data_IF_780724013853
#
_entry.id   IF_780724013853
#
_cell.length_a   1.000
_cell.length_b   1.000
_cell.length_c   1.000
_cell.angle_alpha   90.00
_cell.angle_beta   90.00
_cell.angle_gamma   90.00
#
_symmetry.space_group_name_H-M   'P 1'
#
loop_
_entity.id
_entity.type
_entity.pdbx_description
1 polymer ?
#
# COMPACT_ATOMS: atom_id res chain seq x y z
N UNK A 1 -26.81 -4.71 10.84
CA UNK A 1 -26.53 -3.27 11.05
C UNK A 1 -26.50 -2.99 9.66
N UNK A 2 -27.18 -1.63 9.44
CA UNK A 2 -27.49 -1.26 7.99
C UNK A 2 -26.22 -0.68 7.39
N UNK A 3 -25.58 -0.85 6.59
CA UNK A 3 -25.02 0.16 5.54
C UNK A 3 -24.58 1.45 5.97
N UNK A 4 -25.21 2.11 6.60
CA UNK A 4 -25.36 4.27 6.95
C UNK A 4 -24.60 3.74 8.59
N UNK A 5 -24.66 2.93 9.34
CA UNK A 5 -24.29 2.48 10.57
C UNK A 5 -23.17 2.03 10.56
N UNK A 6 -22.62 0.96 9.59
CA UNK A 6 -21.23 0.73 9.54
C UNK A 6 -20.32 1.33 9.10
N UNK A 7 -20.79 2.67 8.16
CA UNK A 7 -19.94 3.56 7.36
C UNK A 7 -19.93 4.75 8.87
N UNK A 8 -21.01 4.81 9.73
CA UNK A 8 -20.95 6.02 10.63
C UNK A 8 -19.72 5.61 11.57
N UNK A 9 -20.15 3.81 12.01
CA UNK A 9 -19.25 3.48 13.27
C UNK A 9 -18.14 3.31 13.15
N UNK A 10 -17.67 3.11 11.15
CA UNK A 10 -15.82 3.11 11.01
C UNK A 10 -15.36 5.07 11.04
N UNK A 11 -16.36 5.20 10.89
CA UNK A 11 -15.90 6.73 11.02
C UNK A 11 -15.36 7.34 12.40
N UNK A 12 -16.55 7.07 13.68
CA UNK A 12 -16.23 6.63 15.08
C UNK A 12 -15.28 6.13 15.31
N UNK A 13 -14.67 4.76 14.46
CA UNK A 13 -13.50 4.08 14.98
C UNK A 13 -12.23 4.58 14.60
N UNK A 14 -12.41 5.39 13.62
CA UNK A 14 -11.41 6.01 12.91
C UNK A 14 -10.51 7.38 14.14
N UNK A 15 -11.85 7.93 14.00
CA UNK A 15 -11.37 9.41 15.44
C UNK A 15 -11.06 8.12 16.56
N UNK A 16 -11.30 7.13 16.91
CA UNK A 16 -10.79 6.65 18.46
C UNK A 16 -9.65 6.18 17.96
N UNK A 17 -9.28 5.58 16.77
CA UNK A 17 -7.66 4.82 16.49
C UNK A 17 -8.02 3.59 16.71
N UNK A 18 -9.66 3.14 16.88
CA UNK A 18 -9.75 1.42 16.44
C UNK A 18 -9.75 0.74 15.35
N UNK A 19 -8.68 0.74 14.84
CA UNK A 19 -8.99 0.47 13.65
C UNK A 19 -8.60 -0.99 12.79
N UNK A 20 -8.90 -1.96 13.95
CA UNK A 20 -9.75 -3.32 14.07
C UNK A 20 -11.08 -2.92 13.64
N UNK A 21 -11.68 -2.47 14.60
CA UNK A 21 -13.19 -2.28 14.48
C UNK A 21 -13.85 -1.65 13.08
N UNK A 22 -12.27 -0.55 13.04
CA UNK A 22 -13.05 0.01 11.65
C UNK A 22 -12.88 -0.55 10.60
N UNK A 23 -11.86 -1.69 10.70
CA UNK A 23 -11.95 -2.93 9.67
C UNK A 23 -13.11 -3.83 9.76
N UNK A 24 -13.58 -3.91 10.58
CA UNK A 24 -15.03 -4.83 10.89
C UNK A 24 -16.14 -4.36 10.12
N UNK A 25 -16.47 -3.09 10.67
CA UNK A 25 -17.53 -1.89 9.80
C UNK A 25 -17.61 -1.84 7.91
N UNK A 26 -16.16 -1.50 7.83
CA UNK A 26 -15.66 -1.48 6.58
C UNK A 26 -15.75 -2.47 5.71
N UNK A 27 -15.40 -3.92 5.89
CA UNK A 27 -16.38 -5.34 5.63
C UNK A 27 -17.44 -5.28 5.70
N UNK A 28 -18.32 -4.97 6.04
CA UNK A 28 -20.01 -5.03 6.76
C UNK A 28 -20.07 -4.18 5.09
N UNK A 29 -19.26 -2.75 4.95
CA UNK A 29 -19.72 -2.01 4.03
C UNK A 29 -19.59 -2.66 2.52
N UNK A 30 -18.00 -3.30 2.34
CA UNK A 30 -17.75 -3.54 1.65
C UNK A 30 -18.45 -4.98 0.62
N UNK A 31 -18.67 -5.99 2.08
CA UNK A 31 -20.00 -6.65 1.66
C UNK A 31 -21.44 -6.94 0.87
N UNK A 32 -21.43 -4.94 0.79
CA UNK A 32 -23.04 -4.51 -0.01
C UNK A 32 -23.35 -4.46 -1.33
N UNK A 33 -22.15 -4.82 -1.74
CA UNK A 33 -21.69 -5.55 -3.42
C UNK A 33 -22.17 -4.39 -4.74
N UNK A 34 -22.23 -2.77 -3.82
CA UNK A 34 -21.96 -1.91 -4.59
C UNK A 34 -21.21 -1.19 -4.68
N UNK A 35 -20.92 -0.17 -5.73
CA UNK A 35 -19.91 0.69 -5.78
C UNK A 35 -19.81 2.01 -4.49
N UNK A 36 -18.26 1.99 -3.73
CA UNK A 36 -17.80 2.58 -2.77
C UNK A 36 -17.25 3.73 -3.34
N UNK A 37 -18.45 4.97 -2.48
CA UNK A 37 -18.32 5.93 -2.69
C UNK A 37 -16.52 6.54 -2.30
N UNK A 38 -15.79 7.81 -3.11
CA UNK A 38 -14.49 8.06 -2.15
C UNK A 38 -14.66 7.74 -1.21
N UNK A 39 -14.87 8.45 -0.51
CA UNK A 39 -14.69 8.56 1.27
C UNK A 39 -14.92 7.05 1.45
N UNK A 40 -15.78 6.53 1.48
CA UNK A 40 -15.81 5.04 2.09
C UNK A 40 -14.64 3.65 1.30
N UNK A 41 -14.16 4.24 -0.07
CA UNK A 41 -12.54 3.67 -0.64
C UNK A 41 -11.75 3.82 0.58
N UNK A 42 -11.54 5.42 1.03
CA UNK A 42 -10.51 5.75 1.83
C UNK A 42 -10.86 5.36 2.98
N UNK A 43 -12.06 5.07 3.88
CA UNK A 43 -12.11 4.56 4.93
C UNK A 43 -11.38 3.50 5.10
N UNK A 44 -11.97 2.64 4.46
CA UNK A 44 -11.54 1.06 3.67
C UNK A 44 -9.81 0.78 3.85
N UNK A 45 -9.25 1.60 3.24
CA UNK A 45 -7.87 2.15 2.61
C UNK A 45 -7.30 2.24 4.18
N UNK A 46 -7.73 3.43 4.97
CA UNK A 46 -6.73 3.54 6.02
C UNK A 46 -7.06 2.50 7.41
N UNK A 47 -8.06 2.14 7.05
CA UNK A 47 -8.36 1.32 8.19
C UNK A 47 -7.81 -0.28 8.30
N UNK A 48 -7.33 -0.93 7.20
CA UNK A 48 -6.41 -1.77 6.87
C UNK A 48 -4.78 -0.93 6.83
N UNK A 49 -4.62 -0.01 6.22
CA UNK A 49 -3.20 0.38 6.00
C UNK A 49 -3.16 0.70 7.63
N UNK A 50 -3.71 0.87 8.43
CA UNK A 50 -3.34 1.11 9.65
C UNK A 50 -3.25 -0.52 10.83
N UNK A 51 -4.07 -0.87 10.58
CA UNK A 51 -3.92 -2.33 10.97
C UNK A 51 -2.89 -3.16 10.60
N UNK A 52 -2.31 -3.02 9.04
CA UNK A 52 -1.09 -4.17 8.63
C UNK A 52 0.35 -3.25 8.94
N UNK A 53 0.17 -2.27 9.04
CA UNK A 53 1.42 -1.20 9.12
C UNK A 53 1.92 -1.33 11.21
N UNK A 54 1.11 -1.27 11.21
CA UNK A 54 1.48 -1.84 13.12
C UNK A 54 1.85 -3.17 13.30
N UNK A 55 1.03 -4.28 12.80
CA UNK A 55 2.09 -5.84 12.26
C UNK A 55 2.95 -5.67 11.89
N UNK A 56 3.13 -5.25 10.62
CA UNK A 56 4.35 -5.23 9.76
C UNK A 56 5.57 -4.52 10.36
N UNK A 57 5.52 -3.09 10.51
CA UNK A 57 6.38 -2.82 11.88
C UNK A 57 7.08 -3.74 13.10
N UNK A 58 5.94 -4.54 13.83
CA UNK A 58 6.33 -5.48 14.83
C UNK A 58 7.34 -6.41 14.18
N UNK A 59 6.73 -7.18 12.96
CA UNK A 59 7.49 -8.09 12.33
C UNK A 59 8.73 -7.95 11.63
N UNK A 60 9.36 -6.32 11.39
CA UNK A 60 10.57 -6.13 11.25
C UNK A 60 11.18 -6.26 12.49
N UNK A 61 10.78 -5.34 13.64
CA UNK A 61 11.86 -5.08 15.12
C UNK A 61 11.76 -6.70 15.34
N UNK A 62 11.21 -7.97 15.36
CA UNK A 62 11.56 -9.32 15.76
C UNK A 62 12.29 -9.71 14.84
N UNK A 63 12.27 -9.41 13.45
CA UNK A 63 13.09 -10.08 12.33
C UNK A 63 14.69 -9.58 12.67
N UNK A 64 14.54 -8.25 12.95
CA UNK A 64 16.15 -7.61 13.57
C UNK A 64 16.72 -8.13 14.76
N UNK A 65 15.83 -8.37 16.00
CA UNK A 65 16.35 -9.23 17.27
C UNK A 65 16.51 -10.38 16.47
N UNK A 66 15.82 -11.53 16.06
CA UNK A 66 16.18 -12.96 15.37
C UNK A 66 17.51 -12.81 14.68
N UNK A 67 18.38 -12.03 13.99
CA UNK A 67 18.98 -12.19 13.21
C UNK A 67 20.56 -11.30 14.22
N UNK A 68 19.79 -10.73 15.15
CA UNK A 68 21.10 -9.94 16.51
C UNK A 68 21.29 -11.57 17.38
N UNK A 69 20.54 -11.63 17.87
CA UNK A 69 20.69 -13.03 18.50
C UNK A 69 21.11 -14.48 18.32
N UNK A 70 20.80 -14.72 16.55
CA UNK A 70 21.62 -15.64 15.65
C UNK A 70 22.99 -15.16 15.87
N UNK A 71 23.33 -13.98 15.47
CA UNK A 71 25.04 -14.23 14.84
C UNK A 71 25.90 -13.58 16.82
N UNK A 72 24.87 -14.01 17.28
CA UNK A 72 25.56 -14.24 19.01
C UNK A 72 25.62 -15.45 19.07
N UNK A 73 25.02 -16.65 18.79
CA UNK A 73 25.09 -18.18 19.05
C UNK A 73 23.98 -18.12 20.20
N UNK A 74 23.23 -17.26 20.65
CA UNK A 74 21.94 -17.71 20.99
C UNK A 74 20.61 -18.32 20.92
N UNK A 75 21.07 -19.53 20.24
CA UNK A 75 20.07 -21.03 19.84
C UNK A 75 18.97 -20.57 20.80
N UNK A 76 18.91 -20.67 22.29
CA UNK A 76 17.60 -21.10 22.98
C UNK A 76 17.06 -19.71 22.62
N UNK A 77 17.47 -18.90 23.13
CA UNK A 77 16.88 -16.75 22.89
C UNK A 77 16.38 -17.36 21.21
N UNK A 78 16.83 -17.47 19.99
CA UNK A 78 16.70 -17.51 18.76
C UNK A 78 15.54 -18.51 18.48
N UNK A 79 15.12 -19.55 19.11
CA UNK A 79 14.37 -20.56 18.81
C UNK A 79 12.60 -19.95 19.31
N UNK A 80 13.12 -19.48 20.57
CA UNK A 80 11.80 -18.46 21.15
C UNK A 80 11.17 -17.32 19.88
N UNK A 81 12.14 -16.38 19.68
CA UNK A 81 11.99 -15.66 19.02
C UNK A 81 11.23 -15.83 17.51
N UNK A 82 12.08 -17.23 16.55
CA UNK A 82 11.32 -17.96 15.91
C UNK A 82 9.49 -18.06 15.82
N UNK A 83 9.78 -18.73 17.01
CA UNK A 83 8.03 -18.95 17.20
C UNK A 83 7.04 -17.47 17.43
N UNK A 84 7.56 -17.00 17.88
CA UNK A 84 6.87 -15.59 18.40
C UNK A 84 6.37 -15.19 16.61
N UNK A 85 8.04 -14.80 16.10
CA UNK A 85 7.96 -14.09 14.53
C UNK A 85 6.57 -15.14 13.84
N UNK A 86 6.64 -16.12 13.58
CA UNK A 86 5.75 -16.89 13.50
C UNK A 86 4.29 -16.52 13.71
N UNK A 87 4.33 -16.67 14.64
CA UNK A 87 2.51 -15.73 14.88
C UNK A 87 2.07 -14.24 14.79
N UNK A 88 3.55 -13.45 14.54
CA UNK A 88 2.76 -12.27 13.53
C UNK A 88 2.70 -12.51 12.22
N UNK A 89 3.82 -13.48 11.71
CA UNK A 89 3.85 -13.82 10.09
C UNK A 89 2.06 -14.34 9.63
N UNK A 90 1.36 -14.81 10.97
CA UNK A 90 0.17 -15.95 11.06
C UNK A 90 -0.95 -14.44 11.10
N UNK A 91 -0.60 -13.74 11.78
CA UNK A 91 -1.53 -12.27 12.47
C UNK A 91 -1.76 -11.38 10.48
N UNK A 92 -0.41 -11.29 10.01
CA UNK A 92 0.10 -10.86 8.92
C UNK A 92 -0.59 -11.68 7.53
N UNK A 93 -0.36 -12.70 7.60
CA UNK A 93 -1.39 -13.10 6.49
C UNK A 93 -2.82 -13.28 6.65
N UNK A 94 -3.50 -13.35 8.17
CA UNK A 94 -4.88 -13.33 7.56
C UNK A 94 -5.25 -12.21 7.43
N UNK A 95 -4.63 -10.77 8.49
CA UNK A 95 -4.86 -9.45 6.98
C UNK A 95 -4.74 -9.40 5.88
N UNK A 96 -3.89 -9.83 5.40
CA UNK A 96 -3.46 -9.70 3.77
C UNK A 96 -5.18 -10.52 3.35
N UNK A 97 -4.93 -11.76 3.86
CA UNK A 97 -6.14 -12.95 2.82
C UNK A 97 -7.32 -12.08 3.13
N UNK A 98 -8.11 -11.75 4.62
CA UNK A 98 -9.25 -10.95 4.56
C UNK A 98 -9.17 -10.21 3.52
N UNK A 99 -8.71 -8.86 3.27
CA UNK A 99 -8.62 -7.70 2.62
C UNK A 99 -8.65 -8.22 0.80
N UNK A 100 -8.15 -9.44 0.36
CA UNK A 100 -7.67 -9.80 -0.64
C UNK A 100 -9.27 -10.75 -0.97
N UNK A 101 -9.71 -11.32 0.01
CA UNK A 101 -11.18 -11.58 -0.37
C UNK A 101 -11.84 -10.53 -0.73
N UNK A 102 -12.50 -9.79 0.40
CA UNK A 102 -13.26 -8.77 0.07
C UNK A 102 -12.94 -7.58 -1.39
N UNK A 103 -11.60 -7.62 -1.43
CA UNK A 103 -11.48 -6.96 -3.11
C UNK A 103 -11.74 -8.03 -4.29
N UNK A 104 -11.77 -9.21 -3.96
CA UNK A 104 -11.99 -10.47 -5.30
C UNK A 104 -13.70 -10.42 -5.08
N UNK A 105 -14.17 -10.94 -3.70
CA UNK A 105 -15.21 -11.34 -3.66
C UNK A 105 -16.25 -10.19 -4.25
N UNK A 106 -16.36 -8.90 -3.89
CA UNK A 106 -16.78 -7.89 -3.69
C UNK A 106 -16.58 -6.20 -4.47
N UNK A 107 -15.38 -5.43 -3.79
CA UNK A 107 -14.95 -4.54 -4.77
C UNK A 107 -14.77 -4.38 -5.78
N UNK A 108 -13.66 -4.83 -6.43
CA UNK A 108 -13.08 -5.20 -7.74
C UNK A 108 -13.97 -5.39 -8.75
N UNK A 109 -14.93 -6.56 -8.14
CA UNK A 109 -16.52 -6.67 -9.32
C UNK A 109 -17.47 -5.43 -9.45
N UNK A 110 -17.64 -5.04 -8.13
CA UNK A 110 -18.28 -3.83 -7.90
C UNK A 110 -18.12 -2.24 -8.21
N UNK A 111 -16.84 -2.39 -8.56
CA UNK A 111 -15.98 -1.01 -9.69
C UNK A 111 -16.15 -0.53 -11.24
N UNK A 112 -16.99 0.43 -11.09
CA UNK A 112 -17.35 0.92 -12.13
C UNK A 112 -16.02 1.76 -12.92
N UNK A 113 -15.98 2.83 -12.28
CA UNK A 113 -14.72 4.02 -12.60
C UNK A 113 -13.75 3.18 -13.05
N UNK A 114 -13.07 3.96 -13.71
CA UNK A 114 -11.74 3.60 -13.81
C UNK A 114 -10.51 4.11 -12.81
N UNK A 115 -10.88 4.67 -11.58
CA UNK A 115 -10.34 5.19 -10.36
C UNK A 115 -10.58 4.05 -9.65
N UNK A 116 -11.77 3.93 -9.40
CA UNK A 116 -12.12 2.66 -8.56
C UNK A 116 -10.85 1.70 -8.82
N UNK A 117 -11.20 1.32 -10.47
CA UNK A 117 -10.72 -0.02 -10.59
C UNK A 117 -8.87 0.04 -10.33
N UNK A 118 -8.89 0.82 -10.60
CA UNK A 118 -7.06 1.21 -10.53
C UNK A 118 -6.69 0.79 -8.79
N UNK A 119 -7.27 1.58 -7.56
CA UNK A 119 -7.57 2.10 -6.54
C UNK A 119 -7.40 0.20 -5.78
N UNK A 120 -8.54 -0.23 -6.44
CA UNK A 120 -8.85 -1.64 -5.78
C UNK A 120 -7.00 -2.63 -6.30
N UNK A 121 -6.99 -2.87 -7.86
CA UNK A 121 -6.15 -3.17 -8.25
C UNK A 121 -4.68 -3.14 -7.70
N UNK A 122 -4.62 -1.73 -7.34
CA UNK A 122 -3.47 -1.27 -6.39
C UNK A 122 -3.35 -2.03 -4.76
N UNK A 123 -4.68 -1.59 -4.25
CA UNK A 123 -4.84 -2.44 -3.50
C UNK A 123 -4.38 -3.92 -2.88
N UNK A 124 -4.84 -4.46 -4.06
CA UNK A 124 -4.50 -6.07 -4.10
C UNK A 124 -2.99 -6.85 -4.70
N UNK A 125 -2.58 -5.46 -5.20
CA UNK A 125 -0.78 -5.62 -5.71
C UNK A 125 -0.26 -5.35 -4.35
N UNK A 126 -0.49 -3.75 -3.55
CA UNK A 126 -0.23 -4.42 -2.23
C UNK A 126 -0.08 -5.30 -1.18
N UNK A 127 -1.53 -5.69 -0.58
CA UNK A 127 -1.53 -6.72 -0.17
C UNK A 127 -0.59 -8.22 -0.37
N UNK A 128 -0.75 -8.27 -1.76
CA UNK A 128 0.19 -9.79 -2.22
C UNK A 128 1.46 -9.42 -1.74
N UNK A 129 1.93 -7.83 -2.25
CA UNK A 129 3.54 -7.14 -1.70
C UNK A 129 3.49 -7.99 -0.49
N UNK A 130 2.89 -7.23 0.32
CA UNK A 130 2.88 -7.28 2.04
C UNK A 130 3.10 -9.45 2.11
N UNK A 131 2.54 -9.93 1.57
CA UNK A 131 2.46 -11.43 1.38
C UNK A 131 3.74 -12.06 1.63
N UNK A 132 3.93 -11.45 0.38
CA UNK A 132 5.90 -11.71 -0.25
C UNK A 132 6.86 -11.20 0.26
N UNK A 133 6.69 -10.70 1.27
CA UNK A 133 7.68 -9.57 2.05
C UNK A 133 8.64 -11.36 3.38
N UNK A 134 7.25 -11.75 3.53
CA UNK A 134 7.70 -12.48 5.19
C UNK A 134 7.75 -14.04 4.69
N UNK A 135 7.01 -14.21 3.27
CA UNK A 135 6.50 -15.88 2.41
C UNK A 135 8.12 -16.02 2.31
N UNK A 136 8.12 -17.40 2.53
CA UNK A 136 9.79 -18.48 1.35
C UNK A 136 9.23 -19.32 0.50
N UNK A 137 10.26 -20.04 0.20
CA UNK A 137 10.20 -20.88 -1.09
C UNK A 137 8.62 -20.42 -2.79
N UNK A 138 8.11 -21.74 -2.67
CA UNK A 138 6.83 -21.64 -3.49
C UNK A 138 5.83 -20.20 -3.22
N UNK A 139 5.41 -20.51 -2.01
CA UNK A 139 4.49 -19.18 -1.51
C UNK A 139 5.29 -17.70 -1.60
N UNK A 140 6.61 -17.29 -1.45
CA UNK A 140 6.85 -15.62 -2.06
C UNK A 140 6.76 -15.28 -3.66
N UNK A 141 7.17 -16.51 -4.21
CA UNK A 141 6.90 -16.87 -5.27
C UNK A 141 5.56 -16.48 -5.96
N UNK A 142 4.51 -17.28 -5.72
CA UNK A 142 3.02 -16.97 -5.64
C UNK A 142 2.55 -15.76 -5.32
N UNK A 143 2.99 -15.02 -4.75
CA UNK A 143 2.62 -13.53 -3.96
C UNK A 143 2.82 -12.52 -4.51
N UNK A 144 4.29 -12.93 -4.91
CA UNK A 144 5.13 -11.82 -5.67
C UNK A 144 4.24 -11.95 -7.25
N UNK A 145 4.05 -13.12 -8.08
CA UNK A 145 3.75 -13.06 -9.32
C UNK A 145 2.01 -12.45 -9.22
N UNK A 146 1.28 -12.57 -8.58
CA UNK A 146 0.13 -12.22 -7.86
C UNK A 146 0.00 -10.61 -7.75
N UNK A 147 0.90 -10.23 -6.84
CA UNK A 147 1.35 -8.60 -7.08
C UNK A 147 1.36 -8.19 -8.41
N UNK A 148 2.48 -8.68 -9.23
CA UNK A 148 2.95 -8.13 -10.24
C UNK A 148 2.13 -8.02 -11.19
N UNK A 149 1.22 -9.43 -11.25
CA UNK A 149 -0.35 -9.24 -12.22
C UNK A 149 -1.18 -7.84 -11.83
N UNK A 150 -1.75 -7.94 -10.36
CA UNK A 150 -2.59 -6.89 -9.59
C UNK A 150 -2.06 -5.62 -10.25
N UNK A 151 -0.48 -4.97 -9.95
CA UNK A 151 0.01 -3.83 -10.50
C UNK A 151 -0.29 -3.47 -11.85
N UNK A 152 0.21 -4.87 -12.66
CA UNK A 152 0.32 -4.49 -13.91
C UNK A 152 -1.42 -4.29 -14.85
N UNK A 153 -2.12 -4.73 -13.90
CA UNK A 153 -3.76 -4.24 -14.57
C UNK A 153 -3.49 -3.21 -13.70
N UNK A 154 -3.59 -2.40 -12.44
CA UNK A 154 -3.54 -1.29 -12.57
C UNK A 154 -3.03 0.01 -13.32
N UNK A 155 -1.95 -0.36 -13.65
CA UNK A 155 -1.11 0.35 -14.65
C UNK A 155 -1.64 0.54 -15.94
N UNK A 156 -2.16 -0.68 -16.49
CA UNK A 156 -3.08 -0.87 -17.89
C UNK A 156 -4.10 0.34 -17.50
N UNK A 157 -5.41 0.01 -16.59
CA UNK A 157 -6.64 0.87 -16.20
C UNK A 157 -6.10 2.60 -16.16
N UNK A 158 -5.01 2.45 -15.80
CA UNK A 158 -4.60 4.07 -15.37
C UNK A 158 -3.69 4.24 -16.10
N UNK A 159 -3.14 4.15 -17.20
CA UNK A 159 -2.66 4.67 -18.79
C UNK A 159 -3.50 4.90 -19.42
N UNK A 160 -4.88 4.59 -19.72
CA UNK A 160 -6.06 4.95 -20.18
C UNK A 160 -7.27 5.69 -19.28
N UNK A 161 -7.31 5.72 -18.13
CA UNK A 161 -8.07 6.16 -17.40
C UNK A 161 -7.51 7.86 -16.44
N UNK A 162 -6.28 7.62 -16.44
CA UNK A 162 -5.99 8.56 -15.10
C UNK A 162 -4.96 9.73 -15.55
N UNK A 163 -4.64 11.13 -15.42
CA UNK A 163 -3.76 12.06 -15.74
C UNK A 163 -2.10 11.51 -15.32
N UNK A 164 -1.29 11.81 -16.12
CA UNK A 164 0.30 11.30 -15.19
C UNK A 164 0.33 11.71 -13.72
N UNK A 165 -0.17 12.78 -13.43
CA UNK A 165 -0.20 13.84 -12.10
C UNK A 165 -1.58 13.61 -11.02
N UNK A 166 -2.48 11.96 -11.78
CA UNK A 166 -3.48 12.00 -10.57
C UNK A 166 -2.78 10.78 -9.55
N UNK A 167 -3.18 11.43 -8.71
CA UNK A 167 -2.32 11.21 -7.01
C UNK A 167 -2.74 9.81 -7.12
N UNK A 168 -3.43 8.64 -7.54
CA UNK A 168 -3.64 7.30 -7.19
C UNK A 168 -2.79 6.82 -8.62
N UNK A 169 -2.41 7.58 -9.84
CA UNK A 169 -1.61 6.78 -10.84
C UNK A 169 -0.19 7.04 -10.02
N UNK A 170 -0.26 8.51 -9.49
CA UNK A 170 1.29 8.02 -9.09
C UNK A 170 1.81 6.96 -7.56
N UNK A 171 0.84 6.81 -6.91
CA UNK A 171 1.02 6.48 -5.87
C UNK A 171 1.17 4.80 -5.94
N UNK A 172 0.44 4.12 -7.32
CA UNK A 172 0.35 3.44 -8.00
C UNK A 172 2.39 2.60 -8.58
N UNK A 173 2.60 4.03 -9.53
CA UNK A 173 3.83 4.35 -9.46
C UNK A 173 4.93 3.96 -8.59
N UNK A 174 4.83 4.38 -7.38
CA UNK A 174 5.36 4.61 -6.15
C UNK A 174 5.65 2.77 -5.46
N UNK A 175 4.29 2.75 -5.47
CA UNK A 175 3.99 1.01 -4.33
C UNK A 175 4.76 0.01 -5.65
N UNK A 176 4.25 0.51 -6.88
CA UNK A 176 5.22 -0.47 -7.68
C UNK A 176 6.52 -0.29 -8.30
N UNK A 177 7.42 0.56 -8.36
CA UNK A 177 8.65 0.64 -7.98
C UNK A 177 9.36 -0.03 -7.13
N UNK A 178 8.76 0.27 -5.63
CA UNK A 178 9.36 -0.68 -4.39
C UNK A 178 8.70 -1.90 -4.25
N UNK A 179 7.99 -2.57 -5.22
CA UNK A 179 7.83 -4.11 -5.66
C UNK A 179 8.83 -4.61 -6.24
N UNK A 180 9.38 -3.43 -7.72
CA UNK A 180 10.43 -3.88 -7.89
C UNK A 180 11.53 -4.22 -7.16
N UNK A 181 11.98 -3.46 -6.48
CA UNK A 181 12.67 -3.30 -5.87
C UNK A 181 13.53 -3.86 -4.41
N UNK A 182 12.42 -4.24 -4.01
CA UNK A 182 11.77 -5.10 -2.83
C UNK A 182 12.16 -6.51 -2.61
N UNK A 183 11.13 -6.83 -3.80
CA UNK A 183 10.74 -8.37 -3.92
C UNK A 183 11.08 -8.65 -5.21
N UNK A 184 11.52 -8.28 -6.21
CA UNK A 184 11.69 -8.95 -7.05
C UNK A 184 13.08 -8.63 -7.61
N UNK A 185 13.83 -7.91 -7.08
CA UNK A 185 15.62 -7.91 -6.31
C UNK A 185 15.79 -7.14 -7.93
N UNK A 186 14.96 -6.09 -8.28
CA UNK A 186 15.01 -5.57 -9.62
C UNK A 186 15.23 -3.81 -9.63
N UNK A 187 16.50 -3.58 -9.23
CA UNK A 187 16.54 -2.00 -8.95
C UNK A 187 16.53 -1.08 -10.15
N UNK A 188 17.34 -1.72 -11.69
CA UNK A 188 16.89 -1.02 -12.13
C UNK A 188 15.43 -0.52 -13.35
N UNK A 189 14.76 -2.01 -12.79
CA UNK A 189 13.22 -1.22 -13.40
C UNK A 189 12.46 -0.68 -12.22
N UNK A 190 13.16 -0.48 -11.39
CA UNK A 190 12.67 0.04 -9.89
C UNK A 190 12.58 1.58 -10.27
N UNK A 191 14.06 1.82 -10.37
CA UNK A 191 14.47 3.07 -10.87
C UNK A 191 13.93 3.89 -12.14
N UNK A 192 13.54 2.80 -13.05
CA UNK A 192 13.25 3.44 -14.57
C UNK A 192 11.55 3.97 -14.18
N UNK A 193 11.06 2.98 -13.65
CA UNK A 193 9.79 3.28 -13.20
C UNK A 193 9.16 4.25 -12.75
N UNK A 194 9.96 4.51 -11.49
CA UNK A 194 10.07 5.98 -10.54
C UNK A 194 10.11 6.96 -10.85
N UNK A 195 11.44 7.03 -12.02
CA UNK A 195 11.88 8.63 -12.92
C UNK A 195 10.58 8.93 -13.91
N UNK A 196 10.10 7.69 -14.93
CA UNK A 196 9.70 8.09 -15.97
C UNK A 196 8.21 8.65 -15.38
N UNK A 197 7.67 7.95 -13.94
CA UNK A 197 6.40 8.26 -13.42
C UNK A 197 6.33 9.95 -12.74
N UNK A 198 7.81 9.94 -12.24
CA UNK A 198 8.09 11.72 -12.08
C UNK A 198 8.26 12.59 -12.97
N UNK A 199 9.16 12.15 -13.94
CA UNK A 199 9.28 12.85 -15.74
C UNK A 199 7.83 13.58 -15.64
N UNK A 200 7.01 12.20 -15.93
CA UNK A 200 5.76 12.64 -17.14
C UNK A 200 4.81 13.20 -16.16
N UNK A 201 4.76 13.23 -14.84
CA UNK A 201 3.88 13.99 -13.82
C UNK A 201 4.81 15.64 -14.08
N UNK A 202 5.97 15.84 -13.97
CA UNK A 202 6.80 17.24 -14.06
C UNK A 202 6.13 18.17 -15.61
N UNK A 203 6.00 17.16 -16.73
CA UNK A 203 5.69 17.62 -17.72
C UNK A 203 4.11 18.52 -18.24
N UNK A 204 3.63 18.07 -17.10
CA UNK A 204 2.04 18.15 -17.01
C UNK A 204 1.21 18.65 -15.37
N UNK A 205 2.33 19.09 -14.61
CA UNK A 205 2.00 19.67 -13.12
C UNK A 205 1.44 20.90 -13.31
N UNK A 206 2.03 21.58 -14.59
CA UNK A 206 1.51 23.10 -14.26
C UNK A 206 -0.53 23.43 -14.73
N UNK A 207 -1.08 22.25 -14.67
CA UNK A 207 -2.16 21.91 -15.04
C UNK A 207 -3.13 21.96 -14.08
N UNK A 208 -2.62 21.28 -12.93
CA UNK A 208 -2.99 20.82 -11.76
C UNK A 208 -3.93 22.54 -11.20
N UNK A 209 -4.82 22.19 -10.42
CA UNK A 209 -5.50 23.00 -9.22
C UNK A 209 -4.60 22.99 -8.03
N UNK A 210 -4.74 24.20 -6.98
CA UNK A 210 -4.15 23.99 -5.80
C UNK A 210 -4.49 22.54 -5.06
N UNK A 211 -5.13 22.35 -4.79
CA UNK A 211 -5.50 21.14 -4.43
C UNK A 211 -4.87 19.77 -4.76
N UNK A 212 -4.93 19.90 -5.88
CA UNK A 212 -4.60 18.57 -6.69
C UNK A 212 -2.87 18.63 -6.69
N UNK A 213 -1.75 19.79 -6.61
CA UNK A 213 -1.31 20.34 -6.56
C UNK A 213 -0.53 19.86 -5.41
N UNK A 214 -0.78 19.44 -4.23
CA UNK A 214 -0.45 19.44 -3.19
C UNK A 214 -0.53 17.97 -2.88
N UNK A 215 -1.30 17.24 -3.52
CA UNK A 215 -1.23 15.46 -2.84
C UNK A 215 -0.22 15.28 -4.26
N UNK A 216 -0.13 15.58 -5.54
CA UNK A 216 0.80 15.29 -6.42
C UNK A 216 2.02 15.29 -6.00
N UNK A 217 2.51 16.61 -5.67
CA UNK A 217 3.57 17.02 -5.18
C UNK A 217 4.73 16.09 -4.02
N UNK A 218 3.40 15.72 -2.91
CA UNK A 218 3.83 15.03 -1.64
C UNK A 218 4.08 13.99 -2.25
N UNK A 219 3.39 13.11 -3.35
CA UNK A 219 3.71 11.71 -3.77
C UNK A 219 5.10 11.69 -4.53
N UNK A 220 4.92 13.04 -5.59
CA UNK A 220 6.83 13.10 -6.75
C UNK A 220 7.95 12.81 -5.53
N UNK A 221 7.65 13.78 -4.44
CA UNK A 221 8.57 13.75 -3.68
C UNK A 221 9.43 12.50 -3.55
N UNK A 222 7.90 11.70 -2.50
CA UNK A 222 8.62 10.30 -2.26
C UNK A 222 8.97 9.76 -3.33
N UNK A 223 8.57 9.29 -4.63
CA UNK A 223 9.10 8.68 -5.82
C UNK A 223 10.87 9.38 -6.00
N UNK A 224 11.13 10.95 -5.80
CA UNK A 224 12.21 11.54 -5.62
C UNK A 224 13.42 10.97 -4.50
N UNK A 225 12.50 10.98 -3.00
CA UNK A 225 13.14 10.46 -2.33
C UNK A 225 14.15 8.84 -2.31
N UNK A 226 13.15 8.01 -2.73
CA UNK A 226 13.42 6.61 -3.40
C UNK A 226 14.53 6.56 -4.36
N UNK A 227 14.19 7.56 -5.46
CA UNK A 227 15.55 7.28 -6.65
C UNK A 227 16.54 7.99 -5.80
N UNK A 228 16.90 9.00 -4.94
CA UNK A 228 17.94 9.08 -4.38
C UNK A 228 18.75 7.98 -3.09
N UNK A 229 17.69 7.55 -2.71
CA UNK A 229 18.18 6.44 -1.44
C UNK A 229 18.85 5.20 -2.65
N UNK A 230 17.83 4.65 -3.39
CA UNK A 230 18.42 3.30 -4.55
C UNK A 230 19.68 4.13 -5.48
N UNK A 231 19.63 5.48 -5.60
CA UNK A 231 21.49 5.51 -6.71
C UNK A 231 22.41 6.13 -5.72
N UNK A 232 22.00 6.27 -4.46
CA UNK A 232 23.26 6.66 -3.53
C UNK A 232 23.89 5.65 -3.12
N UNK A 233 23.12 4.28 -2.80
CA UNK A 233 23.45 3.00 -2.14
C UNK A 233 24.11 2.50 -3.78
N UNK A 234 24.25 2.87 -4.86
CA UNK A 234 25.38 1.88 -5.45
C UNK A 234 26.29 2.73 -5.32
N UNK A 235 27.01 3.44 -4.85
CA UNK A 235 28.30 4.10 -4.83
C UNK A 235 29.01 3.99 -3.56
N UNK A 236 28.48 3.61 -2.53
CA UNK A 236 29.41 3.03 -1.44
C UNK A 236 29.47 1.42 -1.45
N UNK A 237 30.40 1.01 -0.93
CA UNK A 237 31.02 -0.34 -0.84
C UNK A 237 30.61 -0.26 0.60
N UNK A 238 29.32 -1.14 1.34
CA UNK A 238 29.05 -2.02 2.25
C UNK A 238 29.49 -0.95 3.23
N UNK A 239 28.80 0.13 4.19
CA UNK A 239 28.62 0.39 5.84
C UNK A 239 27.51 0.02 6.24
N UNK A 240 28.06 -0.45 7.59
CA UNK A 240 27.12 -1.33 8.65
C UNK A 240 26.10 0.20 9.05
N UNK A 241 25.64 0.42 8.12
CA UNK A 241 24.53 1.65 8.78
C UNK A 241 23.29 0.94 8.66
N UNK A 242 21.73 1.01 9.76
CA UNK A 242 20.20 0.68 9.14
C UNK A 242 20.06 1.19 7.67
N UNK A 243 19.50 0.21 6.26
CA UNK A 243 19.21 0.68 5.28
C UNK A 243 17.92 1.55 5.65
N UNK A 244 18.18 2.67 5.15
CA UNK A 244 16.99 3.58 5.03
C UNK A 244 15.83 3.00 4.02
N UNK A 245 14.67 2.71 4.84
CA UNK A 245 13.56 2.36 4.44
C UNK A 245 13.01 3.14 3.14
N UNK A 246 12.67 2.79 1.81
CA UNK A 246 11.94 2.93 0.77
C UNK A 246 10.78 3.46 1.38
N UNK A 247 9.99 4.98 0.93
CA UNK A 247 9.12 5.54 0.93
C UNK A 247 7.90 4.62 0.57
N UNK A 248 6.95 3.98 0.71
CA UNK A 248 6.04 3.01 0.25
C UNK A 248 4.50 3.58 0.39
N UNK A 249 4.34 4.18 1.15
CA UNK A 249 2.95 5.39 1.58
C UNK A 249 2.73 6.70 1.35
N UNK A 250 2.35 6.78 -0.21
CA UNK A 250 1.20 8.02 -1.10
C UNK A 250 0.74 8.19 0.53
N UNK A 251 0.59 10.01 0.76
CA UNK A 251 -0.13 10.29 1.47
C UNK A 251 -1.10 10.78 0.74
N UNK A 252 -2.89 10.72 1.72
CA UNK A 252 -4.21 10.76 0.67
C UNK A 252 -3.85 11.72 -0.03
N UNK A 253 -5.01 11.48 -1.05
CA UNK A 253 -5.26 12.24 -2.02
C UNK A 253 -7.24 12.99 -1.50
N UNK A 254 -6.90 14.11 -0.99
CA UNK A 254 -8.02 14.61 -1.06
C UNK A 254 -8.84 14.86 -2.48
N UNK A 255 -9.46 13.78 -2.35
CA UNK A 255 -10.45 14.25 -3.61
C UNK A 255 -11.67 15.30 -3.53
N UNK A 256 -11.31 16.09 -4.21
CA UNK A 256 -12.57 17.36 -4.22
C UNK A 256 -13.77 16.50 -3.85
N UNK A 257 -14.60 17.38 -2.93
CA UNK A 257 -15.92 17.30 -2.42
C UNK A 257 -16.43 18.58 -3.29
N UNK A 258 -17.18 18.55 -4.56
CA UNK A 258 -17.43 19.87 -4.74
C UNK A 258 -18.85 20.34 -3.81
N UNK A 259 -18.58 21.50 -3.53
CA UNK A 259 -19.67 22.02 -2.21
C UNK A 259 -21.00 21.53 -2.59
N UNK A 260 -21.76 20.97 -2.16
CA UNK A 260 -22.83 20.97 -2.22
C UNK A 260 -24.36 22.44 -2.08
N UNK A 261 -24.32 22.85 -2.95
CA UNK A 261 -25.29 23.97 -2.52
C UNK A 261 -26.26 24.39 -1.93
N UNK A 262 -26.24 24.44 -0.73
CA UNK A 262 -26.98 24.75 0.24
C UNK A 262 -27.84 25.85 -0.09
N UNK A 263 -28.73 26.32 -0.85
CA UNK A 263 -29.63 27.23 -1.35
C UNK A 263 -30.57 27.01 -0.08
N UNK A 264 -30.94 27.40 1.03
CA UNK A 264 -31.89 27.73 1.55
C UNK A 264 -31.60 28.98 2.24
#
# INVERSE_FOLDING_TARGET
MGYEDSVYLAKLAEQAERYEEMVENMKAVASADQELSVEERNLLSVAYKNVIGARRASWRIVTSIEQKEESKGNETQVTLIKEYRQKIEAELAKICEDILECLDGHLIPSAESGESKVFYHKMKGDYHRYLAEFAVGDKRKTSADKSLEAYKAATDVAASNLAPTHPIRLGLALNFSVFYYEILNSPDQACQLAKQAFDDAIAELDTLSEESYKDSTLIMQLLRDNLTLWTSSEAEPSGDAPAAEPATDAPKAESSEAPADAKA
#
